data_IF_626020429624
#
_entry.id   IF_626020429624
#
_cell.length_a   1.000
_cell.length_b   1.000
_cell.length_c   1.000
_cell.angle_alpha   90.00
_cell.angle_beta   90.00
_cell.angle_gamma   90.00
#
_symmetry.space_group_name_H-M   'P 1'
#
loop_
_entity.id
_entity.type
_entity.pdbx_description
1 polymer ?
#
# COMPACT_ATOMS: atom_id res chain seq x y z
N UNK A 1 3.44 19.25 24.16
CA UNK A 1 4.06 17.95 24.43
C UNK A 1 3.39 16.68 23.73
N UNK A 2 1.88 16.73 24.58
CA UNK A 2 0.74 15.95 23.93
C UNK A 2 0.84 15.70 22.57
N UNK A 3 0.92 16.79 21.80
CA UNK A 3 0.43 16.89 20.61
C UNK A 3 1.19 16.54 19.04
N UNK A 4 2.87 16.35 20.08
CA UNK A 4 3.37 15.33 19.32
C UNK A 4 3.82 13.82 19.50
N UNK A 5 3.47 13.03 20.62
CA UNK A 5 2.89 12.48 20.70
C UNK A 5 1.86 11.78 20.17
N UNK A 6 0.60 12.29 20.22
CA UNK A 6 -0.33 11.98 19.22
C UNK A 6 -0.11 12.01 17.88
N UNK A 7 0.97 12.93 17.01
CA UNK A 7 0.95 12.66 15.84
C UNK A 7 2.21 11.84 15.50
N UNK A 8 2.95 11.36 16.76
CA UNK A 8 3.80 10.20 16.20
C UNK A 8 3.14 8.67 16.70
N UNK A 9 2.01 8.60 17.92
CA UNK A 9 1.09 7.41 17.53
C UNK A 9 -0.14 7.55 16.19
N UNK A 10 0.08 8.63 15.84
CA UNK A 10 -0.38 8.40 14.23
C UNK A 10 -0.08 7.90 13.31
N UNK A 11 1.67 8.47 13.02
CA UNK A 11 2.32 8.21 12.21
C UNK A 11 2.74 6.35 12.34
N UNK A 12 2.91 5.74 13.56
CA UNK A 12 2.98 4.33 13.96
C UNK A 12 1.77 3.55 13.83
N UNK A 13 0.97 3.93 13.62
CA UNK A 13 -0.46 3.58 13.22
C UNK A 13 -0.55 3.45 12.05
N UNK A 14 -0.78 4.53 11.39
CA UNK A 14 -0.62 4.20 9.67
C UNK A 14 0.56 3.51 9.24
N UNK A 15 1.65 3.17 9.52
CA UNK A 15 2.57 2.52 8.84
C UNK A 15 2.36 0.77 9.50
N UNK A 16 1.84 0.74 10.65
CA UNK A 16 1.08 -0.51 11.04
C UNK A 16 0.27 -1.02 10.33
N UNK A 17 -1.02 -0.08 9.63
CA UNK A 17 -2.16 -0.41 8.94
C UNK A 17 -1.36 -0.65 7.65
N UNK A 18 -0.68 -0.07 7.21
CA UNK A 18 -0.09 -0.36 6.03
C UNK A 18 0.39 -1.50 5.76
N UNK A 19 1.22 -1.62 6.80
CA UNK A 19 2.56 -2.80 6.71
C UNK A 19 1.41 -4.45 6.38
N UNK A 20 -0.04 -4.26 7.14
CA UNK A 20 -0.99 -4.97 7.25
C UNK A 20 -1.66 -5.44 6.07
N UNK A 21 -2.18 -4.29 5.25
CA UNK A 21 -2.72 -4.58 3.90
C UNK A 21 -1.47 -4.65 2.98
N UNK A 22 -0.10 -4.45 2.68
CA UNK A 22 0.84 -5.46 1.95
C UNK A 22 0.91 -6.39 1.86
N UNK A 23 0.87 -6.85 3.41
CA UNK A 23 1.33 -8.55 3.60
C UNK A 23 -0.31 -9.06 3.33
N UNK A 24 -1.25 -8.77 3.71
CA UNK A 24 -2.32 -9.31 3.05
C UNK A 24 -2.62 -9.58 1.37
N UNK A 25 -2.04 -8.21 0.99
CA UNK A 25 -2.25 -8.68 -1.14
C UNK A 25 -1.13 -9.24 -1.16
N UNK A 26 0.04 -9.63 -0.42
CA UNK A 26 1.13 -10.04 -0.63
C UNK A 26 0.61 -11.78 -0.63
N UNK A 27 0.17 -12.02 0.30
CA UNK A 27 -0.61 -13.25 0.45
C UNK A 27 -1.91 -14.04 -0.33
N UNK A 28 -2.27 -12.82 -0.95
CA UNK A 28 -3.53 -12.91 -1.68
C UNK A 28 -3.03 -12.80 -3.09
N UNK A 29 -1.99 -12.59 -3.28
CA UNK A 29 -1.23 -12.35 -4.61
C UNK A 29 -0.46 -13.78 -4.75
N UNK A 30 -0.02 -14.49 -3.70
CA UNK A 30 0.52 -15.70 -3.42
C UNK A 30 -0.03 -16.75 -3.94
N UNK A 31 -1.40 -16.56 -3.15
CA UNK A 31 -2.71 -17.70 -3.10
C UNK A 31 -3.09 -17.77 -4.58
N UNK A 32 -3.63 -16.51 -5.34
CA UNK A 32 -3.81 -16.72 -6.84
C UNK A 32 -2.59 -17.31 -7.68
N UNK A 33 -1.22 -16.77 -7.10
CA UNK A 33 -0.18 -17.58 -8.45
C UNK A 33 -0.26 -19.01 -7.99
N UNK A 34 -0.73 -19.45 -7.18
CA UNK A 34 -0.83 -20.88 -6.73
C UNK A 34 -1.96 -21.87 -7.76
N UNK A 35 -3.54 -20.81 -7.46
CA UNK A 35 -4.24 -21.32 -8.30
C UNK A 35 -4.09 -21.00 -9.55
N UNK A 36 -3.66 -20.01 -10.77
CA UNK A 36 -2.77 -20.13 -12.05
C UNK A 36 -1.59 -21.53 -12.18
N UNK A 37 -1.18 -22.02 -11.75
CA UNK A 37 -0.18 -23.34 -11.48
C UNK A 37 -0.73 -24.20 -11.68
N UNK A 38 -1.99 -24.63 -10.40
CA UNK A 38 -2.36 -26.01 -10.61
C UNK A 38 -3.65 -25.73 -11.91
N UNK A 39 -3.98 -24.27 -12.52
CA UNK A 39 -5.24 -24.25 -13.45
C UNK A 39 -4.33 -24.66 -14.83
N UNK A 40 -2.66 -24.42 -14.78
CA UNK A 40 -2.35 -24.56 -16.01
C UNK A 40 -1.90 -26.48 -16.04
N UNK A 41 -1.61 -26.89 -14.60
CA UNK A 41 -1.51 -28.39 -14.15
C UNK A 41 -2.66 -29.25 -15.12
N UNK A 42 -3.92 -28.60 -14.44
CA UNK A 42 -4.66 -29.43 -14.75
C UNK A 42 -6.05 -29.02 -16.32
N UNK A 43 -5.09 -28.00 -16.78
CA UNK A 43 -5.75 -27.70 -18.20
C UNK A 43 -7.18 -26.89 -17.71
N UNK A 44 -7.53 -26.04 -16.92
CA UNK A 44 -8.42 -25.33 -15.87
C UNK A 44 -8.54 -23.92 -16.43
N UNK A 45 -8.47 -23.52 -17.59
CA UNK A 45 -8.77 -22.46 -18.42
C UNK A 45 -9.36 -21.05 -17.50
N UNK A 46 -10.75 -21.85 -16.70
CA UNK A 46 -11.93 -20.86 -15.89
C UNK A 46 -11.12 -20.60 -14.59
N UNK A 47 -10.21 -21.63 -13.96
CA UNK A 47 -9.19 -21.27 -12.67
C UNK A 47 -8.55 -19.99 -12.81
N UNK A 48 -7.26 -20.56 -14.10
CA UNK A 48 -6.67 -19.22 -14.69
C UNK A 48 -7.24 -17.78 -14.54
N UNK A 49 -8.47 -18.13 -15.34
CA UNK A 49 -8.93 -16.48 -15.82
C UNK A 49 -9.47 -15.93 -14.67
N UNK A 50 -10.18 -16.94 -13.17
CA UNK A 50 -10.48 -16.34 -12.29
C UNK A 50 -9.20 -15.49 -10.88
N UNK A 51 -8.25 -17.08 -11.15
CA UNK A 51 -7.33 -16.27 -10.68
C UNK A 51 -6.37 -14.71 -11.06
N UNK A 52 -6.18 -14.48 -12.28
CA UNK A 52 -6.03 -13.45 -13.05
C UNK A 52 -6.93 -12.23 -12.43
N UNK A 53 -7.96 -12.30 -12.53
CA UNK A 53 -9.04 -11.05 -12.04
C UNK A 53 -9.00 -10.80 -10.73
N UNK A 54 -8.75 -11.85 -9.90
CA UNK A 54 -8.53 -11.50 -8.48
C UNK A 54 -7.13 -11.18 -8.31
N UNK A 55 -6.51 -11.12 -8.82
CA UNK A 55 -5.23 -10.77 -8.99
C UNK A 55 -4.64 -9.07 -9.33
N UNK A 56 -5.67 -8.83 -10.49
CA UNK A 56 -6.06 -7.19 -10.81
C UNK A 56 -7.21 -6.44 -9.81
N UNK A 57 -7.66 -7.12 -8.98
CA UNK A 57 -8.82 -7.20 -8.08
C UNK A 57 -7.79 -5.93 -7.19
N UNK A 58 -6.90 -7.40 -6.38
CA UNK A 58 -5.49 -6.74 -5.06
C UNK A 58 -5.04 -5.60 -5.55
N UNK A 59 -4.15 -5.72 -6.65
CA UNK A 59 -3.60 -5.10 -7.19
C UNK A 59 -3.98 -3.50 -7.16
N UNK A 60 -5.15 -3.81 -8.15
CA UNK A 60 -5.92 -2.08 -7.66
C UNK A 60 -6.29 -1.72 -6.37
N UNK A 61 -6.53 -2.55 -5.47
CA UNK A 61 -6.83 -2.15 -4.36
C UNK A 61 -5.20 -1.50 -3.33
N UNK A 62 -4.42 -2.77 -3.58
CA UNK A 62 -3.05 -2.28 -3.33
C UNK A 62 -2.50 -0.98 -3.88
N UNK A 63 -2.55 -0.50 -4.97
CA UNK A 63 -2.28 0.76 -5.51
C UNK A 63 -2.84 1.94 -4.76
N UNK A 64 -4.15 1.60 -4.63
CA UNK A 64 -5.08 2.66 -4.45
C UNK A 64 -4.93 3.07 -2.95
N UNK A 65 -4.52 2.13 -1.97
CA UNK A 65 -4.26 2.47 -0.66
C UNK A 65 -2.81 2.54 -0.57
N UNK A 66 -1.89 2.49 -1.16
CA UNK A 66 -0.71 3.15 -1.43
C UNK A 66 -0.84 4.55 -1.81
N UNK A 67 -1.44 4.74 -2.87
CA UNK A 67 -1.32 6.43 -2.99
C UNK A 67 -2.20 6.78 -1.72
N UNK A 68 -3.32 5.87 -1.23
CA UNK A 68 -3.85 7.00 0.29
C UNK A 68 -2.75 7.50 0.95
N UNK A 69 -1.99 5.96 1.51
CA UNK A 69 -0.95 5.67 2.91
C UNK A 69 0.11 6.79 2.67
N UNK A 70 0.91 7.34 1.00
CA UNK A 70 1.54 8.21 1.03
C UNK A 70 0.74 9.70 1.27
N UNK A 71 -0.18 10.05 0.65
CA UNK A 71 -0.39 11.54 1.05
C UNK A 71 -0.64 11.33 2.44
N UNK A 72 -1.40 10.58 3.32
CA UNK A 72 -1.74 10.78 4.48
C UNK A 72 -0.13 10.85 5.42
N UNK A 73 0.94 9.87 4.65
CA UNK A 73 2.55 10.33 5.36
C UNK A 73 2.84 11.10 5.55
N UNK A 74 2.99 11.95 4.02
CA UNK A 74 3.55 13.22 3.56
C UNK A 74 2.72 14.47 4.57
N UNK A 75 1.60 14.37 4.79
CA UNK A 75 0.93 15.13 5.89
C UNK A 75 0.93 15.22 6.71
N UNK A 76 1.31 14.45 7.75
CA UNK A 76 1.81 14.11 8.58
C UNK A 76 3.18 14.81 8.77
N UNK A 77 4.23 14.10 8.45
CA UNK A 77 5.18 14.36 8.37
C UNK A 77 5.91 15.70 7.98
N UNK A 78 5.11 16.84 7.12
CA UNK A 78 4.84 18.05 7.45
C UNK A 78 4.24 18.62 8.20
N UNK A 79 3.02 18.37 9.19
CA UNK A 79 2.65 19.29 10.25
C UNK A 79 3.85 18.54 11.74
N UNK A 80 4.51 17.25 11.89
CA UNK A 80 5.47 17.21 12.47
C UNK A 80 6.91 18.00 12.39
N UNK A 81 7.05 18.25 11.05
CA UNK A 81 8.20 19.24 10.80
C UNK A 81 8.05 20.92 10.99
N UNK A 82 6.82 21.12 10.71
CA UNK A 82 5.96 22.44 11.24
C UNK A 82 6.19 22.76 12.65
N UNK A 83 6.07 21.79 13.58
CA UNK A 83 5.94 21.76 14.86
C UNK A 83 7.23 21.77 15.63
N UNK A 84 8.08 21.46 14.94
CA UNK A 84 9.71 21.09 15.09
C UNK A 84 10.57 22.08 14.84
N UNK A 85 9.58 22.93 13.87
CA UNK A 85 10.76 23.96 13.43
C UNK A 85 11.84 24.14 12.40
N UNK A 86 11.77 22.94 11.68
CA UNK A 86 12.51 22.21 10.84
C UNK A 86 12.54 22.54 9.38
N UNK A 87 13.37 22.67 9.09
CA UNK A 87 13.06 23.04 7.30
C UNK A 87 12.97 21.80 6.60
N UNK A 88 11.57 21.11 6.00
CA UNK A 88 11.29 20.17 5.26
C UNK A 88 12.57 19.02 4.40
N UNK A 89 12.84 18.41 4.89
CA UNK A 89 13.51 17.14 4.37
C UNK A 89 12.59 16.73 3.39
N UNK A 90 12.86 16.85 2.20
CA UNK A 90 11.99 16.77 1.02
C UNK A 90 12.41 14.95 0.97
N UNK A 91 11.91 14.19 1.45
CA UNK A 91 11.41 12.88 1.56
C UNK A 91 11.20 12.74 -0.44
N UNK A 92 12.11 12.32 -0.89
CA UNK A 92 11.67 11.66 -2.62
C UNK A 92 11.30 10.73 -2.54
N UNK A 93 10.23 10.52 -1.94
CA UNK A 93 9.17 9.07 -2.24
C UNK A 93 8.61 9.01 -3.98
N UNK A 94 9.59 8.59 -4.48
CA UNK A 94 9.32 8.08 -6.18
C UNK A 94 8.10 8.05 -6.34
N UNK A 95 7.35 7.94 -5.56
CA UNK A 95 5.96 7.74 -6.87
C UNK A 95 5.80 8.74 -7.33
N UNK A 96 5.87 8.70 -8.26
CA UNK A 96 5.81 9.52 -9.78
C UNK A 96 3.68 9.97 -9.48
N UNK A 97 3.58 10.65 -9.01
CA UNK A 97 2.21 11.55 -9.25
C UNK A 97 1.93 11.52 -11.01
N UNK A 98 2.04 11.02 -11.69
CA UNK A 98 2.37 10.80 -12.71
C UNK A 98 2.26 9.82 -13.85
N UNK A 99 1.01 9.84 -14.73
CA UNK A 99 0.84 8.62 -15.35
C UNK A 99 -0.42 7.99 -14.87
N UNK A 100 -1.52 7.96 -15.69
CA UNK A 100 -2.35 6.97 -15.28
C UNK A 100 -3.78 7.86 -14.84
N UNK A 101 -4.01 9.11 -15.75
CA UNK A 101 -5.60 9.08 -15.57
C UNK A 101 -5.86 8.34 -17.24
#
# INVERSE_FOLDING_TARGET
MERQQTLLKKYEALVSEWNTISLVCSVAFSACFIGVVLGLIFYNTSAIAISIVVMFVFGGFEYKSRKEYVEIKEDLEEEMFKLAGMKKARTKELIRKGLWW
#
